data_IF_562260217371
#
_entry.id   IF_562260217371
#
_cell.length_a   1.000
_cell.length_b   1.000
_cell.length_c   1.000
_cell.angle_alpha   90.00
_cell.angle_beta   90.00
_cell.angle_gamma   90.00
#
_symmetry.space_group_name_H-M   'P 1'
#
loop_
_entity.id
_entity.type
_entity.pdbx_description
1 polymer ?
#
# COMPACT_ATOMS: atom_id res chain seq x y z
N UNK A 1 -4.57 -6.22 21.16
CA UNK A 1 -4.37 -6.98 20.21
C UNK A 1 -5.18 -5.79 19.32
N UNK A 2 -4.79 -4.93 18.75
CA UNK A 2 -5.65 -4.31 18.05
C UNK A 2 -5.35 -4.75 16.39
N UNK A 3 -6.60 -4.44 15.28
CA UNK A 3 -6.14 -4.63 14.10
C UNK A 3 -5.58 -3.46 13.66
N UNK A 4 -4.90 -4.02 12.24
CA UNK A 4 -4.41 -2.72 11.69
C UNK A 4 -4.86 -2.94 10.24
N UNK A 5 -5.32 -1.29 9.98
CA UNK A 5 -5.83 -1.34 8.36
C UNK A 5 -4.31 -0.65 7.91
N UNK A 6 -4.23 -0.95 6.67
CA UNK A 6 -3.51 -0.56 5.11
C UNK A 6 -3.99 -0.56 3.78
N UNK A 7 -3.32 0.70 3.76
CA UNK A 7 -4.41 1.24 2.25
C UNK A 7 -3.17 1.15 1.03
N UNK A 8 -3.88 0.51 0.06
CA UNK A 8 -2.95 0.77 -1.10
C UNK A 8 -4.21 1.25 -2.36
N UNK A 9 -3.92 1.39 -3.39
CA UNK A 9 -4.48 1.78 -4.65
C UNK A 9 -3.63 3.30 -5.12
N UNK A 10 -4.11 3.58 -6.54
CA UNK A 10 -4.05 4.33 -7.06
C UNK A 10 -4.01 6.41 -6.41
N UNK A 11 -4.99 6.14 -5.72
CA UNK A 11 -5.54 7.21 -5.23
C UNK A 11 -4.32 7.12 -3.52
N UNK A 12 -3.06 6.53 -3.42
CA UNK A 12 -2.63 6.38 -2.33
C UNK A 12 -0.92 6.58 -3.03
N UNK A 13 -0.79 6.87 -3.64
CA UNK A 13 0.80 6.70 -4.65
C UNK A 13 0.72 8.45 -4.96
N UNK A 14 1.62 9.10 -4.06
CA UNK A 14 1.67 10.80 -4.22
C UNK A 14 2.35 11.01 -5.27
N UNK A 15 3.33 10.45 -6.47
CA UNK A 15 3.90 11.07 -7.75
C UNK A 15 3.47 10.42 -8.65
N UNK A 16 2.04 9.47 -8.44
CA UNK A 16 1.39 8.53 -9.45
C UNK A 16 0.45 8.54 -9.42
N UNK A 17 -0.55 10.00 -9.37
CA UNK A 17 -2.45 9.17 -8.72
C UNK A 17 -2.86 8.98 -10.25
N UNK A 18 -3.83 8.36 -10.23
CA UNK A 18 -4.74 7.64 -11.03
C UNK A 18 -3.95 7.07 -12.26
N UNK A 19 -2.95 6.33 -11.55
CA UNK A 19 -2.21 5.37 -12.99
C UNK A 19 -1.96 4.11 -12.39
N UNK A 20 -2.08 2.87 -13.36
CA UNK A 20 -1.92 1.54 -12.92
C UNK A 20 -0.47 0.88 -12.25
N UNK A 21 0.48 2.22 -12.23
CA UNK A 21 2.04 1.86 -11.89
C UNK A 21 1.95 2.43 -10.71
N UNK A 22 1.27 3.32 -10.22
CA UNK A 22 0.74 4.35 -9.20
C UNK A 22 0.14 3.10 -7.78
N UNK A 23 -0.78 2.67 -8.82
CA UNK A 23 -1.20 1.33 -8.32
C UNK A 23 -0.36 0.19 -7.43
N UNK A 24 0.38 -0.45 -8.77
CA UNK A 24 0.89 -1.90 -8.43
C UNK A 24 2.05 -0.95 -7.27
N UNK A 25 2.77 -0.14 -7.65
CA UNK A 25 3.73 0.23 -6.51
C UNK A 25 2.99 0.62 -5.41
N UNK A 26 1.83 1.04 -4.69
CA UNK A 26 1.52 1.45 -3.56
C UNK A 26 1.12 0.16 -3.17
N UNK A 27 0.85 -0.77 -3.89
CA UNK A 27 0.31 -2.29 -3.75
C UNK A 27 1.77 -2.93 -3.15
N UNK A 28 2.88 -2.87 -3.78
CA UNK A 28 4.27 -3.49 -3.28
C UNK A 28 4.57 -2.89 -2.00
N UNK A 29 4.32 -1.64 -1.96
CA UNK A 29 4.50 -1.01 -0.03
C UNK A 29 3.78 -1.41 0.89
N UNK A 30 2.55 -1.62 0.59
CA UNK A 30 1.56 -1.84 1.59
C UNK A 30 1.42 -3.86 1.95
N UNK A 31 2.33 -4.75 0.90
CA UNK A 31 2.19 -5.79 1.11
C UNK A 31 3.80 -6.09 2.16
N UNK A 32 4.89 -5.14 2.27
CA UNK A 32 6.25 -4.85 2.75
C UNK A 32 5.20 -4.71 4.08
N UNK A 33 4.61 -3.57 4.27
CA UNK A 33 4.19 -3.19 5.37
C UNK A 33 2.87 -4.14 6.01
N UNK A 34 2.15 -4.75 5.69
CA UNK A 34 1.89 -6.46 5.89
C UNK A 34 2.77 -6.93 7.23
N UNK A 35 3.46 -7.25 6.28
CA UNK A 35 4.77 -8.51 6.51
C UNK A 35 5.21 -8.21 7.40
N UNK A 36 5.94 -6.77 7.65
CA UNK A 36 6.55 -6.06 8.77
C UNK A 36 5.98 -5.74 9.82
N UNK A 37 4.69 -6.15 9.85
CA UNK A 37 3.45 -6.30 11.03
C UNK A 37 2.79 -7.60 11.33
N UNK A 38 3.32 -8.52 10.62
CA UNK A 38 2.57 -9.55 10.96
C UNK A 38 2.92 -10.76 11.32
N UNK A 39 3.66 -10.38 12.33
CA UNK A 39 4.14 -11.29 13.47
C UNK A 39 4.11 -10.14 15.08
#
# INVERSE_FOLDING_TARGET
MGRRLVFAGEATHPDHPATVHGAFLSGQNAARTVMEHAG
#
